data_IF_125844487133
#
_entry.id   IF_125844487133
#
_cell.length_a   1.000
_cell.length_b   1.000
_cell.length_c   1.000
_cell.angle_alpha   90.00
_cell.angle_beta   90.00
_cell.angle_gamma   90.00
#
_symmetry.space_group_name_H-M   'P 1'
#
loop_
_entity.id
_entity.type
_entity.pdbx_description
1 polymer ?
#
# COMPACT_ATOMS: atom_id res chain seq x y z
N UNK A 1 -15.79 8.56 -13.27
CA UNK A 1 -15.12 8.89 -11.51
C UNK A 1 -16.11 7.94 -10.52
N UNK A 2 -17.16 7.39 -11.18
CA UNK A 2 -18.54 6.74 -10.94
C UNK A 2 -18.05 5.43 -10.05
N UNK A 3 -17.16 4.57 -10.77
CA UNK A 3 -16.86 3.16 -10.75
C UNK A 3 -16.75 2.63 -9.05
N UNK A 4 -15.29 3.50 -8.61
CA UNK A 4 -14.64 3.11 -7.07
C UNK A 4 -15.41 3.26 -6.17
N UNK A 5 -16.49 4.41 -5.94
CA UNK A 5 -17.31 4.47 -4.85
C UNK A 5 -18.64 3.71 -4.84
N UNK A 6 -18.96 2.81 -6.04
CA UNK A 6 -19.75 1.73 -6.31
C UNK A 6 -19.17 0.20 -5.39
N UNK A 7 -17.74 0.07 -5.80
CA UNK A 7 -16.93 -1.06 -4.89
C UNK A 7 -16.73 -0.66 -3.80
N UNK A 8 -16.63 0.11 -2.93
CA UNK A 8 -16.05 0.54 -1.69
C UNK A 8 -17.85 0.34 -1.14
N UNK A 9 -18.52 1.22 -1.33
CA UNK A 9 -19.59 1.22 -1.16
C UNK A 9 -20.43 -0.40 -1.06
N UNK A 10 -19.89 -0.97 -1.96
CA UNK A 10 -20.40 -3.01 -1.66
C UNK A 10 -19.76 -3.61 -1.08
N UNK A 11 -18.56 -3.13 -0.70
CA UNK A 11 -17.67 -4.46 0.31
C UNK A 11 -17.89 -3.56 1.79
N UNK A 12 -18.43 -2.36 1.69
CA UNK A 12 -18.98 -1.52 3.19
C UNK A 12 -20.06 -2.42 3.31
N UNK A 13 -20.80 -2.55 2.36
CA UNK A 13 -22.52 -2.80 2.80
C UNK A 13 -22.51 -4.79 3.13
N UNK A 14 -21.72 -5.08 2.39
CA UNK A 14 -21.42 -6.71 2.64
C UNK A 14 -20.58 -6.72 4.18
N UNK A 15 -19.66 -6.04 4.46
CA UNK A 15 -19.08 -5.89 6.27
C UNK A 15 -20.03 -5.32 6.90
N UNK A 16 -20.67 -4.45 6.61
CA UNK A 16 -22.15 -4.27 7.92
C UNK A 16 -23.29 -5.31 7.62
N UNK A 17 -23.55 -5.54 6.40
CA UNK A 17 -24.26 -7.38 6.41
C UNK A 17 -23.93 -8.06 7.51
N UNK A 18 -22.74 -8.45 7.59
CA UNK A 18 -22.14 -9.83 8.22
C UNK A 18 -22.32 -9.13 9.63
N UNK A 19 -22.02 -8.31 9.76
CA UNK A 19 -22.29 -7.10 11.59
C UNK A 19 -23.79 -7.31 11.78
N UNK A 20 -24.33 -7.29 10.63
CA UNK A 20 -26.05 -7.01 11.64
C UNK A 20 -26.46 -8.24 11.59
N UNK A 21 -26.26 -9.55 11.25
CA UNK A 21 -26.73 -10.81 11.32
C UNK A 21 -26.22 -11.36 12.70
N UNK A 22 -24.86 -11.07 13.27
CA UNK A 22 -23.90 -11.46 14.66
C UNK A 22 -24.66 -10.66 15.20
N UNK A 23 -25.33 -8.98 14.96
CA UNK A 23 -25.76 -8.16 16.57
C UNK A 23 -27.06 -8.94 16.59
N UNK A 24 -28.03 -9.18 15.72
CA UNK A 24 -29.04 -10.01 15.96
C UNK A 24 -29.05 -11.80 17.11
N UNK A 25 -27.86 -12.23 16.91
CA UNK A 25 -27.77 -13.10 17.84
C UNK A 25 -26.93 -12.87 19.51
N UNK A 26 -26.53 -11.73 19.61
CA UNK A 26 -25.85 -11.06 20.77
C UNK A 26 -26.89 -10.63 21.19
N UNK A 27 -27.01 -10.98 22.78
CA UNK A 27 -28.13 -10.65 23.89
C UNK A 27 -27.36 -9.72 25.01
N UNK A 28 -26.29 -9.44 24.94
CA UNK A 28 -25.88 -8.30 25.70
C UNK A 28 -24.79 -7.41 25.00
N UNK A 29 -24.39 -6.39 25.44
CA UNK A 29 -23.10 -5.04 25.07
C UNK A 29 -22.24 -5.76 25.16
N UNK A 30 -21.61 -6.41 26.12
CA UNK A 30 -20.04 -7.62 25.89
C UNK A 30 -20.28 -8.37 25.44
N UNK A 31 -21.46 -8.69 24.22
CA UNK A 31 -21.21 -10.13 23.63
C UNK A 31 -20.82 -9.18 22.04
N UNK A 32 -21.39 -8.16 21.91
CA UNK A 32 -21.07 -7.06 20.86
C UNK A 32 -19.93 -6.84 20.68
N UNK A 33 -19.35 -6.61 21.78
CA UNK A 33 -18.11 -5.79 21.70
C UNK A 33 -17.04 -7.12 21.53
N UNK A 34 -17.42 -8.25 21.91
CA UNK A 34 -16.52 -9.73 21.61
C UNK A 34 -16.59 -10.02 20.67
N UNK A 35 -18.08 -9.95 19.73
CA UNK A 35 -18.44 -10.42 18.39
C UNK A 35 -17.47 -9.53 17.25
N UNK A 36 -17.48 -8.46 17.93
CA UNK A 36 -16.77 -7.35 16.79
C UNK A 36 -14.83 -7.44 17.10
N UNK A 37 -14.86 -7.15 17.97
CA UNK A 37 -13.07 -7.93 18.22
C UNK A 37 -12.77 -9.17 17.66
N UNK A 38 -13.62 -10.32 17.36
CA UNK A 38 -13.57 -11.37 17.19
C UNK A 38 -13.52 -11.51 15.28
N UNK A 39 -14.26 -10.68 15.08
CA UNK A 39 -14.46 -9.99 13.63
C UNK A 39 -13.16 -9.79 12.79
N UNK A 40 -13.00 -8.78 13.70
CA UNK A 40 -11.34 -8.11 13.60
C UNK A 40 -10.24 -8.76 13.93
N UNK A 41 -10.05 -9.90 14.46
CA UNK A 41 -8.94 -10.93 15.03
C UNK A 41 -9.20 -11.91 13.46
N UNK A 42 -10.24 -12.34 13.08
CA UNK A 42 -10.40 -12.95 11.89
C UNK A 42 -10.48 -12.61 10.36
N UNK A 43 -10.48 -10.90 10.72
CA UNK A 43 -10.05 -10.06 9.40
C UNK A 43 -8.57 -10.51 9.29
N UNK A 44 -7.57 -10.06 10.01
CA UNK A 44 -6.30 -10.08 10.71
C UNK A 44 -5.76 -10.99 9.86
N UNK A 45 -6.33 -12.32 10.76
CA UNK A 45 -5.95 -13.80 10.29
C UNK A 45 -6.12 -14.17 9.20
N UNK A 46 -7.05 -13.65 7.92
CA UNK A 46 -7.29 -14.06 6.60
C UNK A 46 -6.16 -13.00 6.05
N UNK A 47 -5.96 -11.44 6.37
CA UNK A 47 -5.10 -10.78 5.20
C UNK A 47 -3.24 -11.40 6.38
N UNK A 48 -3.11 -12.16 7.34
CA UNK A 48 -1.91 -12.72 6.88
C UNK A 48 -1.82 -13.75 6.97
N UNK A 49 -2.60 -14.89 6.79
CA UNK A 49 -2.58 -15.91 5.44
C UNK A 49 -2.47 -15.48 4.30
N UNK A 50 -3.43 -14.71 4.06
CA UNK A 50 -2.80 -14.07 2.44
C UNK A 50 -1.74 -13.80 2.25
N UNK A 51 -0.96 -13.02 3.07
CA UNK A 51 0.05 -12.85 2.75
C UNK A 51 1.22 -13.57 3.06
N UNK A 52 0.88 -14.20 3.95
CA UNK A 52 1.65 -15.70 4.20
C UNK A 52 2.12 -16.52 2.81
N UNK A 53 0.94 -17.08 1.44
CA UNK A 53 0.34 -17.79 1.24
C UNK A 53 0.80 -17.11 -0.11
N UNK A 54 0.62 -15.78 -0.13
CA UNK A 54 1.00 -14.75 -1.47
C UNK A 54 2.01 -15.24 -1.95
N UNK A 55 2.55 -15.33 -3.24
CA UNK A 55 3.76 -15.35 -4.15
C UNK A 55 4.34 -13.58 -3.76
N UNK A 56 5.71 -13.91 -4.02
CA UNK A 56 6.88 -13.34 -3.91
C UNK A 56 6.60 -11.68 -4.69
N UNK A 57 5.91 -11.92 -6.28
CA UNK A 57 5.83 -10.24 -6.39
C UNK A 57 4.41 -9.43 -6.11
N UNK A 58 3.20 -10.70 -5.40
CA UNK A 58 2.00 -10.06 -5.12
C UNK A 58 2.21 -9.27 -3.53
N UNK A 59 3.50 -10.07 -3.07
CA UNK A 59 3.63 -9.31 -1.62
C UNK A 59 4.69 -8.09 -1.79
N UNK A 60 5.54 -8.09 -2.41
CA UNK A 60 6.57 -7.02 -2.87
C UNK A 60 5.77 -6.14 -3.29
N UNK A 61 4.41 -6.29 -4.02
CA UNK A 61 3.88 -4.73 -5.16
C UNK A 61 2.78 -4.57 -3.58
N UNK A 62 1.94 -5.42 -2.72
CA UNK A 62 1.32 -4.93 -1.37
C UNK A 62 2.50 -4.14 -0.77
N UNK A 63 3.57 -4.23 -0.29
CA UNK A 63 4.26 -4.27 0.89
C UNK A 63 4.64 -2.39 0.35
N UNK A 64 5.05 -2.71 -1.26
CA UNK A 64 5.41 -1.34 -2.07
C UNK A 64 4.00 -0.19 -1.88
N UNK A 65 2.91 -0.52 -2.34
CA UNK A 65 1.96 -0.41 -2.02
C UNK A 65 1.52 0.54 -0.83
N UNK A 66 1.56 -0.20 0.11
CA UNK A 66 1.05 0.01 1.74
C UNK A 66 2.55 0.75 2.17
N UNK A 67 3.37 1.05 2.02
CA UNK A 67 4.62 1.48 2.62
C UNK A 67 4.79 3.05 1.62
N UNK A 68 4.07 3.44 0.62
CA UNK A 68 4.06 4.02 -0.33
C UNK A 68 2.94 5.16 0.32
N UNK A 69 2.05 4.40 0.15
CA UNK A 69 0.46 5.32 0.44
C UNK A 69 0.66 5.68 2.01
N UNK A 70 1.32 5.14 3.02
CA UNK A 70 1.55 5.53 4.68
C UNK A 70 2.11 6.39 4.73
N UNK A 71 3.42 6.13 3.59
CA UNK A 71 4.29 7.07 3.93
C UNK A 71 4.13 8.94 3.69
N UNK A 72 3.53 8.95 2.57
CA UNK A 72 2.15 10.12 2.03
C UNK A 72 1.56 10.53 2.50
N UNK A 73 0.64 9.81 3.22
CA UNK A 73 0.02 10.27 4.43
C UNK A 73 0.25 10.81 5.68
N UNK A 74 1.69 10.42 6.12
CA UNK A 74 2.40 10.80 7.10
C UNK A 74 2.81 12.14 6.72
N UNK A 75 3.84 12.23 5.56
CA UNK A 75 4.23 13.19 5.02
C UNK A 75 3.27 14.63 4.78
N UNK A 76 2.24 14.46 4.55
CA UNK A 76 0.91 15.00 4.05
C UNK A 76 0.13 15.59 5.35
N UNK A 77 -0.36 14.68 6.31
CA UNK A 77 -0.74 14.72 7.64
C UNK A 77 0.22 15.74 8.27
N UNK A 78 1.43 15.63 8.55
CA UNK A 78 2.42 16.33 9.31
C UNK A 78 2.34 18.06 9.08
N UNK A 79 2.54 17.89 7.45
CA UNK A 79 2.63 19.16 6.87
C UNK A 79 1.28 20.07 7.16
N UNK A 80 -0.22 18.96 7.05
CA UNK A 80 -1.37 19.49 7.27
C UNK A 80 -1.61 20.32 8.94
N UNK A 81 -1.12 19.43 9.60
CA UNK A 81 -0.77 19.59 11.16
C UNK A 81 0.22 21.04 11.48
N UNK A 82 1.47 20.60 10.93
CA UNK A 82 2.20 22.17 11.14
C UNK A 82 2.19 23.07 10.66
N UNK A 83 0.98 23.62 9.22
CA UNK A 83 0.20 24.50 9.12
C UNK A 83 -1.12 24.90 9.98
N UNK A 84 -1.38 23.91 10.31
CA UNK A 84 -2.95 24.52 11.10
C UNK A 84 -2.94 24.75 12.66
N UNK A 85 -2.05 24.57 13.27
CA UNK A 85 -0.81 25.26 14.18
C UNK A 85 -0.53 26.97 14.43
N UNK A 86 -0.18 27.51 13.20
CA UNK A 86 0.27 28.44 13.13
C UNK A 86 1.84 28.07 12.99
N UNK A 87 2.50 27.25 12.49
CA UNK A 87 3.59 27.16 11.99
C UNK A 87 4.80 26.40 13.28
N UNK A 88 4.18 26.00 14.46
CA UNK A 88 4.73 25.65 15.48
C UNK A 88 5.02 24.29 14.74
N UNK A 89 6.74 23.63 14.75
CA UNK A 89 7.08 22.75 14.97
C UNK A 89 6.68 21.55 15.94
N UNK A 90 5.39 20.95 15.60
CA UNK A 90 4.72 19.96 16.37
C UNK A 90 4.73 18.55 15.57
N UNK A 91 5.94 18.04 16.51
CA UNK A 91 6.00 16.36 15.42
C UNK A 91 7.86 16.19 15.46
N UNK A 92 8.24 14.77 15.37
CA UNK A 92 9.44 14.42 15.54
C UNK A 92 10.32 14.48 14.14
N UNK A 93 9.63 14.69 13.23
CA UNK A 93 10.05 15.09 11.65
C UNK A 93 11.05 16.44 11.63
N UNK A 94 12.27 16.28 12.01
CA UNK A 94 13.21 17.21 11.83
C UNK A 94 13.65 17.59 10.26
N UNK A 95 14.01 18.81 9.96
CA UNK A 95 14.32 19.40 8.76
C UNK A 95 15.73 18.93 8.80
N UNK A 96 16.03 17.67 7.93
CA UNK A 96 17.94 17.58 7.64
C UNK A 96 18.35 18.64 7.38
N UNK A 97 19.06 19.44 8.39
CA UNK A 97 20.01 20.22 7.88
C UNK A 97 21.60 19.85 7.67
N UNK A 98 22.01 19.92 6.54
CA UNK A 98 23.65 19.56 6.63
C UNK A 98 24.33 20.83 7.18
N UNK A 99 24.75 20.76 7.64
CA UNK A 99 25.47 22.55 7.64
C UNK A 99 24.12 23.65 7.34
N UNK A 100 24.48 24.51 6.87
CA UNK A 100 23.42 25.72 6.34
C UNK A 100 22.55 25.33 5.34
N UNK A 101 22.65 24.26 5.08
CA UNK A 101 21.85 23.70 3.85
C UNK A 101 20.29 22.84 4.49
N UNK A 102 19.46 23.47 3.66
CA UNK A 102 17.80 22.89 4.15
C UNK A 102 17.86 21.68 2.61
N UNK A 103 18.10 20.25 3.36
CA UNK A 103 18.20 19.11 2.24
C UNK A 103 16.65 18.10 2.28
N UNK A 104 15.84 18.50 1.53
CA UNK A 104 14.49 18.42 1.15
C UNK A 104 14.41 16.83 1.16
N UNK A 105 13.48 16.06 2.03
CA UNK A 105 13.28 14.99 2.18
C UNK A 105 13.38 13.89 0.69
N UNK A 106 12.85 14.63 -0.27
CA UNK A 106 13.15 13.74 -1.40
C UNK A 106 14.25 13.39 -1.61
N UNK A 107 15.44 14.05 -1.40
CA UNK A 107 17.17 13.92 -2.08
C UNK A 107 16.91 12.40 -0.44
N UNK A 108 16.61 12.33 0.40
CA UNK A 108 17.05 11.05 1.13
C UNK A 108 15.77 9.93 0.46
N UNK A 109 14.52 10.15 0.32
CA UNK A 109 13.94 9.69 -0.82
C UNK A 109 14.36 8.80 -1.49
N UNK A 110 15.24 9.80 -2.57
CA UNK A 110 15.96 9.29 -4.22
C UNK A 110 17.07 8.29 -3.27
N UNK A 111 17.35 8.70 -2.43
CA UNK A 111 18.74 7.61 -2.01
C UNK A 111 18.41 6.39 -1.33
N UNK A 112 17.28 6.32 -0.80
CA UNK A 112 16.41 4.92 -0.40
C UNK A 112 15.57 3.90 -1.28
N UNK A 113 15.24 4.93 -2.24
CA UNK A 113 14.80 4.25 -3.17
C UNK A 113 16.16 3.60 -4.09
N UNK A 114 17.00 4.21 -4.62
CA UNK A 114 18.09 3.47 -5.42
C UNK A 114 18.70 2.16 -4.47
N UNK A 115 19.13 2.76 -3.33
CA UNK A 115 19.43 1.59 -2.87
C UNK A 115 19.13 0.21 -2.36
N UNK A 116 17.27 0.49 -2.48
CA UNK A 116 16.09 -0.56 -2.44
C UNK A 116 15.93 -1.04 -3.78
N UNK A 117 16.14 -0.17 -5.18
CA UNK A 117 15.79 -1.00 -6.22
C UNK A 117 17.50 -1.52 -6.43
N UNK A 118 18.47 -0.63 -6.62
CA UNK A 118 19.72 -1.57 -6.82
C UNK A 118 20.32 -2.75 -5.85
N UNK A 119 20.17 -2.55 -4.58
CA UNK A 119 20.37 -3.97 -4.22
C UNK A 119 19.15 -5.08 -4.96
N UNK A 120 18.45 -5.25 -5.21
CA UNK A 120 17.20 -5.85 -5.39
C UNK A 120 18.02 -6.60 -7.39
N UNK A 121 17.80 -5.50 -7.84
CA UNK A 121 19.20 -5.81 -8.88
C UNK A 121 20.18 -6.81 -8.90
N UNK A 122 20.87 -6.23 -8.02
CA UNK A 122 22.57 -6.87 -7.98
C UNK A 122 22.28 -7.94 -6.87
N UNK A 123 21.58 -8.28 -6.22
CA UNK A 123 21.19 -9.33 -5.25
C UNK A 123 21.08 -10.81 -6.25
N UNK A 124 19.93 -10.37 -7.34
CA UNK A 124 19.10 -11.36 -7.84
C UNK A 124 18.33 -12.55 -7.35
N UNK A 125 17.82 -12.34 -5.94
CA UNK A 125 17.69 -13.18 -5.00
C UNK A 125 16.27 -12.05 -4.98
N UNK A 126 15.50 -13.31 -5.47
CA UNK A 126 13.36 -12.62 -5.58
C UNK A 126 13.18 -12.50 -4.12
N UNK A 127 13.62 -13.64 -3.54
CA UNK A 127 12.96 -13.70 -1.91
C UNK A 127 13.00 -12.00 -1.04
N UNK A 128 14.25 -11.70 -1.52
CA UNK A 128 14.31 -10.20 -0.99
C UNK A 128 13.36 -9.35 -1.35
N UNK A 129 12.86 -9.18 -2.49
CA UNK A 129 12.18 -8.37 -3.19
C UNK A 129 11.05 -7.65 -2.58
N UNK A 130 9.84 -8.68 -1.45
CA UNK A 130 8.86 -8.06 -0.45
C UNK A 130 9.54 -7.00 0.30
N UNK A 131 10.81 -7.57 0.74
CA UNK A 131 11.30 -6.35 2.11
C UNK A 131 11.95 -4.92 1.37
N UNK A 132 12.63 -5.52 0.05
CA UNK A 132 13.03 -4.13 -0.44
C UNK A 132 12.13 -3.25 -0.76
N UNK A 133 10.98 -4.06 -1.07
CA UNK A 133 9.92 -2.78 -1.61
C UNK A 133 9.40 -1.81 -0.48
N UNK A 134 9.48 -2.18 0.91
CA UNK A 134 9.17 -0.76 1.67
C UNK A 134 9.96 -0.35 2.19
N UNK A 135 11.19 0.38 1.80
CA UNK A 135 12.00 1.08 1.65
C UNK A 135 11.98 2.01 -0.08
N UNK A 136 12.31 0.83 -0.73
CA UNK A 136 11.77 1.64 -2.05
C UNK A 136 10.49 2.74 -1.91
N UNK A 137 9.12 1.95 -1.57
CA UNK A 137 8.15 2.49 -1.99
C UNK A 137 7.91 4.14 -0.56
N UNK A 138 8.81 3.71 0.64
CA UNK A 138 8.85 4.87 1.43
C UNK A 138 9.81 5.93 0.78
N UNK A 139 11.08 5.93 -0.04
CA UNK A 139 11.59 6.85 -1.18
C UNK A 139 10.92 7.26 -2.13
N UNK A 140 9.98 6.40 -2.98
CA UNK A 140 9.12 7.46 -3.82
C UNK A 140 8.23 7.80 -3.30
N UNK A 141 7.32 7.38 -2.30
CA UNK A 141 6.85 8.58 -1.98
C UNK A 141 7.19 9.47 -0.81
N UNK A 142 8.15 9.98 -0.04
CA UNK A 142 9.02 11.40 -0.08
C UNK A 142 9.52 11.76 -1.15
N UNK A 143 10.07 11.41 -2.34
CA UNK A 143 10.34 11.64 -3.29
C UNK A 143 9.10 12.28 -4.14
N UNK A 144 7.53 11.59 -4.50
CA UNK A 144 7.04 12.09 -4.45
C UNK A 144 5.94 13.35 -3.97
N UNK A 145 5.69 13.34 -2.91
CA UNK A 145 5.60 14.43 -2.06
C UNK A 145 5.81 15.83 -2.39
N UNK A 146 6.82 15.90 -3.11
CA UNK A 146 7.56 17.00 -3.03
C UNK A 146 7.86 17.60 -4.88
N UNK A 147 7.22 16.55 -5.82
CA UNK A 147 6.98 16.90 -6.99
C UNK A 147 6.37 18.00 -7.62
N UNK A 148 5.73 18.39 -6.86
CA UNK A 148 5.56 20.39 -7.50
C UNK A 148 7.01 20.88 -7.77
N UNK A 149 8.07 20.60 -6.24
CA UNK A 149 9.45 21.46 -6.57
C UNK A 149 10.38 20.64 -7.51
N UNK A 150 10.12 19.54 -7.32
CA UNK A 150 10.96 18.94 -9.07
C UNK A 150 10.32 19.64 -10.39
N UNK A 151 9.24 19.48 -10.45
CA UNK A 151 8.20 19.75 -11.53
C UNK A 151 8.46 21.61 -11.88
N UNK A 152 8.90 22.14 -10.50
CA UNK A 152 8.59 23.13 -10.69
C UNK A 152 10.13 24.78 -10.40
N UNK A 153 11.08 24.43 -11.61
CA UNK A 153 12.32 24.33 -11.43
C UNK A 153 12.66 25.75 -11.85
N UNK A 154 11.70 26.24 -12.59
CA UNK A 154 11.74 27.64 -13.65
C UNK A 154 10.08 28.24 -13.33
N UNK A 155 10.61 29.63 -12.98
CA UNK A 155 9.59 30.75 -12.04
C UNK A 155 8.20 30.78 -13.08
N UNK A 156 7.20 31.09 -12.08
CA UNK A 156 6.01 31.80 -12.72
C UNK A 156 4.79 30.78 -13.56
N UNK A 157 3.52 31.74 -13.30
CA UNK A 157 2.71 30.85 -14.02
C UNK A 157 1.81 29.53 -13.62
N UNK A 158 1.39 28.99 -11.85
CA UNK A 158 0.67 29.33 -11.64
C UNK A 158 0.07 28.80 -9.79
N UNK A 159 -0.27 29.90 -9.32
CA UNK A 159 -0.79 29.23 -7.77
C UNK A 159 -1.94 28.45 -7.63
N UNK A 160 -1.16 26.69 -7.33
CA UNK A 160 -2.17 25.87 -6.63
C UNK A 160 -0.94 24.68 -6.74
N UNK A 161 0.56 24.86 -6.13
CA UNK A 161 1.21 23.78 -5.97
C UNK A 161 1.01 22.52 -5.87
N UNK A 162 0.41 22.27 -4.76
CA UNK A 162 0.26 21.32 -3.84
C UNK A 162 -1.24 20.33 -4.03
N UNK A 163 -1.63 20.78 -5.23
CA UNK A 163 -2.97 20.00 -5.85
C UNK A 163 -2.34 18.79 -6.66
N UNK A 164 -1.01 19.84 -7.72
CA UNK A 164 -0.61 18.66 -8.64
C UNK A 164 0.08 17.61 -8.02
N UNK A 165 0.79 17.81 -6.99
CA UNK A 165 1.91 16.50 -6.02
C UNK A 165 0.96 15.32 -5.59
N UNK A 166 -0.75 15.96 -5.19
CA UNK A 166 -1.77 14.95 -4.76
C UNK A 166 -2.54 13.91 -5.64
N UNK A 167 -2.59 15.16 -7.56
CA UNK A 167 -2.92 14.06 -8.15
C UNK A 167 -1.81 13.21 -8.05
N UNK A 168 -0.78 13.91 -8.86
CA UNK A 168 0.12 12.49 -9.39
C UNK A 168 0.02 11.58 -8.26
N UNK A 169 0.50 11.75 -7.32
CA UNK A 169 0.70 10.68 -5.88
C UNK A 169 -0.49 9.56 -6.06
N UNK A 170 -2.06 10.63 -6.29
CA UNK A 170 -3.30 9.60 -6.14
C UNK A 170 -3.09 8.84 -7.44
N UNK A 171 -2.71 9.25 -8.41
CA UNK A 171 -2.69 7.86 -9.96
C UNK A 171 -1.71 7.09 -9.82
N UNK A 172 -0.18 7.68 -8.89
CA UNK A 172 0.90 6.04 -8.24
C UNK A 172 0.14 5.13 -7.31
N UNK A 173 -1.20 5.94 -6.84
CA UNK A 173 -1.70 4.77 -6.13
C UNK A 173 -2.44 3.70 -6.63
N UNK A 174 -3.28 4.39 -7.45
CA UNK A 174 -4.10 3.79 -8.37
C UNK A 174 -3.29 2.28 -9.11
N UNK A 175 -2.07 3.40 -9.90
CA UNK A 175 -1.59 2.14 -10.77
C UNK A 175 -0.92 1.24 -9.69
N UNK A 176 -0.08 1.45 -8.66
CA UNK A 176 0.07 0.37 -7.98
C UNK A 176 -0.69 -0.15 -7.16
N UNK A 177 -1.79 -0.07 -7.26
CA UNK A 177 -3.51 -0.95 -6.80
C UNK A 177 -3.54 -1.49 -7.91
N UNK A 178 -3.95 -1.17 -8.71
CA UNK A 178 -4.18 -2.11 -10.13
C UNK A 178 -3.14 -3.12 -10.63
N UNK A 179 -1.78 -2.14 -10.70
CA UNK A 179 -0.94 -3.37 -10.84
C UNK A 179 -0.61 -4.67 -9.75
N UNK A 180 -1.43 -4.62 -8.27
CA UNK A 180 -1.25 -5.66 -7.08
C UNK A 180 -2.26 -6.57 -7.72
N UNK A 181 -3.63 -6.03 -7.93
CA UNK A 181 -4.64 -6.68 -8.57
C UNK A 181 -4.52 -7.65 -9.42
N UNK A 182 -3.81 -6.83 -10.67
CA UNK A 182 -3.46 -7.81 -11.74
C UNK A 182 -2.57 -8.56 -11.86
N UNK A 183 -1.66 -8.71 -10.93
CA UNK A 183 -0.52 -9.80 -10.44
C UNK A 183 -1.25 -10.80 -9.82
N UNK A 184 -2.11 -10.29 -9.00
CA UNK A 184 -3.02 -11.48 -8.05
C UNK A 184 -3.82 -11.83 -8.83
N UNK A 185 -4.76 -11.59 -9.77
CA UNK A 185 -5.42 -12.35 -10.76
C UNK A 185 -4.46 -13.30 -11.38
N UNK A 186 -3.71 -12.95 -12.16
CA UNK A 186 -2.55 -13.80 -13.34
C UNK A 186 -2.01 -14.71 -12.34
N UNK A 187 -1.52 -15.08 -11.37
CA UNK A 187 -0.59 -15.76 -10.15
C UNK A 187 -2.46 -16.60 -9.70
N UNK A 188 -3.43 -15.97 -9.59
CA UNK A 188 -4.33 -17.19 -9.17
C UNK A 188 -5.00 -17.79 -10.28
N UNK A 189 -4.48 -17.70 -11.43
CA UNK A 189 -5.11 -17.87 -12.85
C UNK A 189 -3.66 -19.12 -13.23
N UNK A 190 -3.14 -18.95 -13.35
CA UNK A 190 -1.71 -19.92 -13.43
C UNK A 190 -1.83 -20.53 -12.52
N UNK A 191 -1.60 -20.58 -10.92
CA UNK A 191 -2.05 -22.09 -10.07
C UNK A 191 -3.32 -22.84 -10.44
N UNK A 192 -4.13 -22.37 -10.74
CA UNK A 192 -5.46 -23.29 -11.36
C UNK A 192 -5.42 -23.89 -12.47
N UNK A 193 -4.73 -23.57 -13.72
CA UNK A 193 -4.94 -24.04 -15.10
C UNK A 193 -3.64 -25.05 -15.38
N UNK A 194 -2.06 -24.43 -14.59
CA UNK A 194 -0.86 -25.03 -14.58
C UNK A 194 -0.90 -26.36 -13.43
N UNK A 195 -1.33 -25.95 -12.29
CA UNK A 195 -1.24 -26.41 -11.31
C UNK A 195 -2.26 -28.15 -11.22
N UNK A 196 -2.71 -28.29 -12.27
CA UNK A 196 -4.40 -28.99 -12.34
C UNK A 196 -3.51 -30.29 -12.76
N UNK A 197 -3.21 -31.56 -11.74
CA UNK A 197 -2.30 -32.69 -12.70
C UNK A 197 -2.95 -32.89 -14.37
N UNK A 198 -1.93 -33.47 -15.09
CA UNK A 198 -2.88 -33.52 -16.71
C UNK A 198 -3.39 -34.90 -16.06
N UNK A 199 -5.01 -34.79 -17.29
CA UNK A 199 -5.43 -36.04 -17.50
C UNK A 199 -5.13 -37.84 -17.49
N UNK A 200 -4.14 -37.36 -17.99
CA UNK A 200 -3.30 -38.52 -18.37
C UNK A 200 -2.86 -38.79 -16.96
N UNK A 201 -2.06 -38.30 -15.88
CA UNK A 201 -1.60 -38.82 -14.78
C UNK A 201 -3.00 -38.76 -13.50
N UNK A 202 -3.97 -38.58 -14.15
CA UNK A 202 -5.04 -38.84 -12.66
C UNK A 202 -5.35 -40.52 -13.45
N UNK A 203 -5.68 -40.97 -14.86
CA UNK A 203 -5.81 -42.52 -15.25
C UNK A 203 -5.64 -43.35 -14.34
N UNK A 204 -3.69 -43.03 -14.48
CA UNK A 204 -2.90 -44.17 -14.13
C UNK A 204 -2.81 -44.44 -12.66
N UNK A 205 -3.50 -43.61 -11.78
CA UNK A 205 -2.92 -43.81 -10.24
C UNK A 205 -4.19 -44.39 -9.45
N UNK A 206 -5.11 -44.89 -10.72
CA UNK A 206 -6.97 -45.62 -10.23
C UNK A 206 -6.69 -47.27 -10.28
N UNK A 207 -5.59 -47.55 -11.06
CA UNK A 207 -5.93 -48.89 -10.90
C UNK A 207 -4.48 -50.01 -10.39
N UNK A 208 -3.90 -49.59 -9.10
CA UNK A 208 -3.32 -50.47 -8.03
C UNK A 208 -3.93 -51.14 -6.63
#
# INVERSE_FOLDING_TARGET
MAGTGAAVGLEYVHVWRRGRARRQTATGGGEVLSAGAEAALETVEVAVEGYRTGSVSENALLNLLVSFSITFGVARASTHVIRSHGGKRVGPFRNLRVGRHHIHHFVPGIILAFLAGGTSITAREQRLDPWLAVPFGVGAALTLDETALLLQLEDVYWTEDGVVSVQITFAAIVLLATAAVTVRLLRRGERKVLGAPAPADAAVGSTA
#
